data_IF_772672503659
#
_entry.id   IF_772672503659
#
_cell.length_a   1.000
_cell.length_b   1.000
_cell.length_c   1.000
_cell.angle_alpha   90.00
_cell.angle_beta   90.00
_cell.angle_gamma   90.00
#
_symmetry.space_group_name_H-M   'P 1'
#
loop_
_entity.id
_entity.type
_entity.pdbx_description
1 polymer ?
#
# COMPACT_ATOMS: atom_id res chain seq x y z
N UNK A 1 2.66 9.82 10.19
CA UNK A 1 1.46 10.67 9.99
C UNK A 1 0.11 10.10 9.82
N UNK A 2 -0.85 10.93 10.09
CA UNK A 2 -2.25 10.62 10.18
C UNK A 2 -3.10 11.29 9.18
N UNK A 3 -3.10 10.29 7.92
CA UNK A 3 -4.39 10.41 6.84
C UNK A 3 -5.73 10.51 7.50
N UNK A 4 -6.66 11.09 6.95
CA UNK A 4 -7.92 10.27 6.95
C UNK A 4 -8.48 10.74 5.69
N UNK A 5 -9.32 10.04 5.18
CA UNK A 5 -9.38 9.63 3.65
C UNK A 5 -10.34 9.74 3.39
N UNK A 6 -11.50 10.73 3.89
CA UNK A 6 -12.83 10.70 3.90
C UNK A 6 -13.18 10.74 1.88
N UNK A 7 -13.11 9.37 1.11
CA UNK A 7 -13.65 9.19 -0.17
C UNK A 7 -15.02 9.71 -0.20
N UNK A 8 -15.26 10.89 -0.41
CA UNK A 8 -16.44 11.33 -1.05
C UNK A 8 -16.38 11.03 -2.40
N UNK A 9 -17.40 10.05 -2.80
CA UNK A 9 -18.17 9.69 -3.61
C UNK A 9 -19.40 9.87 -4.62
N UNK A 10 -19.47 10.56 -5.22
CA UNK A 10 -21.26 11.26 -5.41
C UNK A 10 -21.70 12.41 -4.20
N UNK A 11 -21.67 13.77 -5.18
CA UNK A 11 -22.34 15.28 -5.22
C UNK A 11 -23.90 15.20 -4.49
N UNK A 12 -24.24 14.34 -4.16
CA UNK A 12 -26.01 14.06 -4.63
C UNK A 12 -26.72 13.44 -3.76
N UNK A 13 -26.14 12.13 -2.82
CA UNK A 13 -26.46 11.65 -1.58
C UNK A 13 -25.47 10.85 -0.59
N UNK A 14 -25.54 11.48 0.82
CA UNK A 14 -24.75 10.64 1.74
C UNK A 14 -24.97 9.78 1.96
N UNK A 15 -24.26 8.72 1.36
CA UNK A 15 -24.17 7.42 1.95
C UNK A 15 -22.86 7.18 3.12
N UNK A 16 -23.21 7.34 4.10
CA UNK A 16 -22.02 7.45 5.47
C UNK A 16 -21.81 6.23 5.41
N UNK A 17 -21.59 5.13 4.45
CA UNK A 17 -21.56 3.55 4.82
C UNK A 17 -19.58 3.36 4.56
N UNK A 18 -19.12 4.32 3.81
CA UNK A 18 -17.35 3.79 3.88
C UNK A 18 -16.53 4.77 4.31
N UNK A 19 -16.26 5.14 5.82
CA UNK A 19 -15.14 5.70 6.06
C UNK A 19 -14.33 5.12 6.17
N UNK A 20 -12.97 5.20 5.59
CA UNK A 20 -11.75 4.99 5.20
C UNK A 20 -10.39 5.61 6.39
N UNK A 21 -10.20 5.19 7.49
CA UNK A 21 -8.94 5.82 7.94
C UNK A 21 -7.92 5.29 7.78
N UNK A 22 -6.75 5.97 7.32
CA UNK A 22 -5.34 5.66 7.13
C UNK A 22 -4.29 6.42 7.68
N UNK A 23 -3.34 5.08 8.94
CA UNK A 23 -2.73 5.91 10.06
C UNK A 23 -1.64 5.13 8.88
N UNK A 24 -0.17 6.05 8.51
CA UNK A 24 0.66 5.34 7.97
C UNK A 24 1.84 5.82 8.93
N UNK A 25 2.82 4.82 9.94
CA UNK A 25 3.85 5.36 10.71
C UNK A 25 4.91 4.79 10.10
N UNK A 26 6.08 5.45 9.57
CA UNK A 26 7.17 5.15 9.64
C UNK A 26 8.28 5.05 10.72
N UNK A 27 8.85 3.98 10.84
CA UNK A 27 9.63 3.70 11.58
C UNK A 27 10.90 3.75 11.43
N UNK A 28 12.23 4.67 10.87
CA UNK A 28 13.63 4.57 10.42
C UNK A 28 13.30 4.77 8.68
N UNK A 29 14.30 4.68 8.17
CA UNK A 29 14.29 4.87 6.75
C UNK A 29 13.61 3.48 5.86
N UNK A 30 13.52 2.46 6.46
CA UNK A 30 13.04 0.94 5.86
C UNK A 30 11.95 0.18 6.31
N UNK A 31 10.94 0.98 7.17
CA UNK A 31 10.26 0.21 7.89
C UNK A 31 8.94 1.30 7.82
N UNK A 32 7.67 1.05 7.38
CA UNK A 32 6.74 1.64 7.06
C UNK A 32 5.04 0.79 7.62
N UNK A 33 4.64 1.03 8.56
CA UNK A 33 3.42 0.12 9.08
C UNK A 33 2.20 1.16 8.68
N UNK A 34 1.06 0.61 8.11
CA UNK A 34 0.04 1.26 7.39
C UNK A 34 -1.23 0.88 7.90
N UNK A 35 -1.93 1.30 8.59
CA UNK A 35 -3.45 0.85 9.48
C UNK A 35 -4.28 1.64 8.31
N UNK A 36 -5.20 0.94 7.85
CA UNK A 36 -5.98 1.11 6.85
C UNK A 36 -7.33 0.30 7.81
N UNK A 37 -8.35 1.29 8.71
CA UNK A 37 -9.62 1.22 9.60
C UNK A 37 -11.10 1.42 8.82
N UNK A 38 -11.25 0.91 7.91
CA UNK A 38 -12.59 0.73 7.06
C UNK A 38 -14.07 0.78 8.08
N UNK A 39 -14.79 0.94 7.51
CA UNK A 39 -16.76 0.02 8.35
C UNK A 39 -16.55 -1.02 8.39
N UNK A 40 -16.08 -1.64 7.58
CA UNK A 40 -16.21 -3.20 7.12
C UNK A 40 -15.01 -3.77 7.80
N UNK A 41 -13.65 -3.33 8.21
CA UNK A 41 -13.03 -4.15 8.86
C UNK A 41 -11.33 -3.11 8.67
N UNK A 42 -10.73 -3.45 9.61
CA UNK A 42 -9.10 -3.21 9.98
C UNK A 42 -8.35 -4.18 8.80
N UNK A 43 -7.15 -3.50 8.14
CA UNK A 43 -6.10 -3.84 7.62
C UNK A 43 -5.24 -3.06 7.72
N UNK A 44 -4.33 -4.17 8.17
CA UNK A 44 -3.05 -3.71 8.15
C UNK A 44 -1.63 -4.09 7.27
N UNK A 45 -0.64 -2.77 6.68
CA UNK A 45 0.13 -3.75 6.01
C UNK A 45 1.34 -3.44 6.65
N UNK A 46 2.50 -4.07 6.42
CA UNK A 46 3.83 -3.85 6.89
C UNK A 46 4.34 -4.24 5.87
N UNK A 47 5.22 -2.97 5.51
CA UNK A 47 6.20 -2.75 4.43
C UNK A 47 7.69 -2.69 5.00
N UNK A 48 8.47 -3.48 4.71
CA UNK A 48 9.91 -3.48 4.98
C UNK A 48 10.80 -3.36 4.15
N UNK A 49 11.54 -2.74 4.41
CA UNK A 49 13.04 -2.66 3.29
C UNK A 49 14.25 -2.90 3.67
N UNK A 50 14.78 -3.88 2.78
CA UNK A 50 15.93 -4.40 3.78
C UNK A 50 17.44 -4.05 2.31
N UNK A 51 18.39 -3.43 2.73
CA UNK A 51 19.02 -3.71 1.59
C UNK A 51 20.14 -4.78 1.22
N UNK A 52 20.05 -5.23 0.65
CA UNK A 52 21.41 -6.93 0.52
C UNK A 52 22.19 -6.43 0.08
N UNK A 53 22.36 -5.41 -0.74
CA UNK A 53 23.62 -4.71 -1.57
C UNK A 53 23.35 -3.23 -2.06
N UNK A 54 24.27 -2.25 -1.88
CA UNK A 54 23.98 -0.96 -2.53
C UNK A 54 23.32 -0.65 -3.56
N UNK A 55 22.93 -1.85 -4.71
CA UNK A 55 22.00 -1.74 -5.60
C UNK A 55 20.93 -2.79 -5.86
N UNK A 56 21.02 -3.46 -4.64
CA UNK A 56 19.57 -4.34 -4.63
C UNK A 56 19.48 -4.51 -3.09
N UNK A 57 17.92 -3.74 -3.46
CA UNK A 57 16.78 -3.66 -2.10
C UNK A 57 15.81 -4.83 -2.05
N UNK A 58 15.54 -5.58 -0.82
CA UNK A 58 14.68 -6.49 -0.66
C UNK A 58 13.34 -5.66 0.03
N UNK A 59 12.05 -5.90 -1.15
CA UNK A 59 11.22 -5.02 -0.59
C UNK A 59 10.25 -6.44 -0.04
N UNK A 60 9.34 -6.03 1.04
CA UNK A 60 8.69 -7.23 1.34
C UNK A 60 7.38 -6.58 2.07
N UNK A 61 6.14 -6.68 1.55
CA UNK A 61 4.73 -6.40 2.14
C UNK A 61 4.01 -7.46 2.69
N UNK A 62 3.48 -7.01 3.51
CA UNK A 62 3.46 -8.02 4.62
C UNK A 62 1.27 -7.33 4.79
N UNK A 63 0.98 -8.18 4.72
CA UNK A 63 -0.80 -7.70 4.67
C UNK A 63 -1.47 -8.78 5.99
N UNK A 64 -2.67 -8.24 6.92
CA UNK A 64 -3.32 -8.85 7.74
C UNK A 64 -4.52 -8.32 7.64
N UNK A 65 -5.32 -9.03 7.23
CA UNK A 65 -6.62 -8.62 7.12
C UNK A 65 -7.70 -9.91 7.84
N UNK A 66 -8.65 -9.52 7.91
CA UNK A 66 -9.95 -10.45 8.37
C UNK A 66 -10.29 -11.24 7.15
N UNK A 67 -10.82 -12.79 7.20
CA UNK A 67 -10.91 -13.25 5.74
C UNK A 67 -11.92 -12.79 4.63
N UNK A 68 -12.86 -11.85 5.47
CA UNK A 68 -13.89 -11.34 4.43
C UNK A 68 -13.35 -9.79 3.60
N UNK A 69 -12.16 -9.63 3.97
CA UNK A 69 -11.40 -8.48 3.29
C UNK A 69 -10.49 -8.81 2.75
N UNK A 70 -10.46 -10.61 2.11
CA UNK A 70 -9.19 -11.05 1.67
C UNK A 70 -8.61 -10.60 0.17
N UNK A 71 -10.07 -10.68 -0.66
CA UNK A 71 -10.27 -10.08 -1.92
C UNK A 71 -9.69 -8.80 -2.37
N UNK A 72 -10.01 -7.60 -0.79
CA UNK A 72 -9.70 -6.53 -1.11
C UNK A 72 -8.37 -6.44 -0.78
N UNK A 73 -7.64 -6.88 -0.07
CA UNK A 73 -6.06 -7.31 0.40
C UNK A 73 -5.17 -7.62 -1.42
N UNK A 74 -5.71 -8.65 -1.27
CA UNK A 74 -5.19 -8.98 -2.51
C UNK A 74 -4.61 -8.15 -3.76
N UNK A 75 -5.91 -7.57 -3.99
CA UNK A 75 -5.80 -5.98 -4.71
C UNK A 75 -4.78 -5.13 -4.75
N UNK A 76 -4.75 -4.67 -3.24
CA UNK A 76 -3.92 -3.74 -2.76
C UNK A 76 -2.58 -3.83 -3.06
N UNK A 77 -2.44 -5.30 -2.27
CA UNK A 77 -1.09 -6.17 -2.61
C UNK A 77 -0.57 -6.03 -4.02
N UNK A 78 -1.61 -6.44 -4.85
CA UNK A 78 -1.15 -6.28 -6.28
C UNK A 78 -0.81 -5.50 -6.60
N UNK A 79 -1.53 -3.44 -6.38
CA UNK A 79 -1.30 -2.25 -6.73
C UNK A 79 0.14 -2.07 -5.94
N UNK A 80 0.64 -2.56 -4.60
CA UNK A 80 1.91 -2.23 -3.75
C UNK A 80 2.90 -2.74 -4.98
N UNK A 81 2.81 -4.52 -5.48
CA UNK A 81 3.77 -5.14 -6.58
C UNK A 81 4.08 -4.22 -7.86
N UNK A 82 2.92 -3.55 -8.37
CA UNK A 82 3.33 -2.99 -9.35
C UNK A 82 3.97 -2.12 -9.55
N UNK A 83 3.51 -1.23 -8.36
CA UNK A 83 4.41 0.57 -8.06
C UNK A 83 5.73 0.06 -7.53
N UNK A 84 5.55 -0.55 -6.37
CA UNK A 84 7.10 -1.04 -6.38
C UNK A 84 8.16 -1.43 -7.62
N UNK A 85 7.64 -2.55 -8.93
CA UNK A 85 8.14 -3.17 -9.44
C UNK A 85 8.41 -1.61 -10.60
N UNK A 86 7.73 -1.05 -10.94
CA UNK A 86 7.66 0.05 -11.55
C UNK A 86 8.81 0.88 -11.30
N UNK A 87 9.28 1.33 -10.17
CA UNK A 87 10.00 2.60 -9.55
C UNK A 87 11.64 1.46 -9.44
N UNK A 88 11.65 0.37 -9.38
CA UNK A 88 12.33 -0.59 -9.20
C UNK A 88 13.30 -0.15 -10.79
N UNK A 89 12.06 -0.48 -11.87
CA UNK A 89 12.63 -0.53 -13.58
C UNK A 89 13.00 0.95 -13.80
N UNK A 90 12.75 1.89 -13.10
CA UNK A 90 12.97 3.15 -13.47
C UNK A 90 14.64 3.49 -12.92
N UNK A 91 14.72 2.97 -11.63
CA UNK A 91 15.77 2.64 -10.91
C UNK A 91 17.13 2.11 -11.46
N UNK A 92 16.88 1.12 -11.70
CA UNK A 92 17.79 -0.11 -12.77
C UNK A 92 17.89 0.39 -14.67
N UNK A 93 17.01 1.70 -14.38
CA UNK A 93 17.42 2.02 -16.14
C UNK A 93 16.79 1.29 -17.20
N UNK A 94 16.06 0.03 -16.92
CA UNK A 94 15.63 -0.86 -17.84
C UNK A 94 13.83 -0.66 -17.98
N UNK A 95 14.30 0.74 -18.71
CA UNK A 95 13.29 1.22 -20.16
C UNK A 95 13.72 0.26 -21.12
N UNK A 96 12.39 -0.47 -21.74
CA UNK A 96 12.50 -1.56 -22.83
C UNK A 96 13.19 -0.54 -23.77
N UNK A 97 14.30 -1.32 -24.05
CA UNK A 97 14.70 -0.57 -25.29
C UNK A 97 13.69 -1.17 -26.33
N UNK A 98 12.56 -0.44 -27.19
CA UNK A 98 11.94 -0.75 -27.71
C UNK A 98 12.37 -1.15 -29.26
N UNK A 99 13.47 -2.11 -29.89
CA UNK A 99 13.79 -1.99 -30.82
C UNK A 99 12.23 -2.40 -31.77
#
# INVERSE_FOLDING_TARGET
>A
MNLRHDLKLFDRVPLPLIGMNVEAKQIGPGYVEMIMTTSMGQLAILQTVTPVEPMLQKVIHRIYCPPHLFWYANIVLWGECIMVSFNLDMFLGVLPQND
#
